data_IF_725532988618
#
_entry.id   IF_725532988618
#
_cell.length_a   1.000
_cell.length_b   1.000
_cell.length_c   1.000
_cell.angle_alpha   90.00
_cell.angle_beta   90.00
_cell.angle_gamma   90.00
#
_symmetry.space_group_name_H-M   'P 1'
#
loop_
_entity.id
_entity.type
_entity.pdbx_description
1 polymer ?
#
# COMPACT_ATOMS: atom_id res chain seq x y z
N UNK A 1 30.40 30.85 -5.05
CA UNK A 1 29.38 29.79 -5.44
C UNK A 1 28.68 30.06 -4.09
N UNK A 2 27.37 29.69 -3.98
CA UNK A 2 26.18 30.03 -3.06
C UNK A 2 26.38 28.43 -2.44
N UNK A 3 26.31 28.52 -0.94
CA UNK A 3 26.20 27.30 -0.37
C UNK A 3 24.38 26.67 -0.80
N UNK A 4 24.28 25.15 -0.92
CA UNK A 4 23.17 24.50 -0.95
C UNK A 4 22.68 24.63 0.37
N UNK A 5 21.51 25.03 -0.13
CA UNK A 5 20.36 24.86 1.21
C UNK A 5 20.14 23.15 1.83
N UNK A 6 20.16 23.47 3.20
CA UNK A 6 19.57 22.34 4.08
C UNK A 6 19.06 21.27 3.47
N UNK A 7 17.84 21.73 2.78
CA UNK A 7 17.14 21.15 2.23
C UNK A 7 17.37 20.20 1.36
N UNK A 8 18.20 20.97 0.19
CA UNK A 8 19.20 19.71 -0.86
C UNK A 8 20.08 19.10 -0.76
N UNK A 9 20.38 19.08 0.57
CA UNK A 9 21.52 18.54 1.33
C UNK A 9 21.08 17.02 1.53
N UNK A 10 20.06 17.22 2.46
CA UNK A 10 18.95 16.51 2.89
C UNK A 10 18.58 15.56 1.78
N UNK A 11 17.75 16.11 0.69
CA UNK A 11 17.90 15.68 -0.39
C UNK A 11 18.83 14.58 -0.99
N UNK A 12 19.83 15.10 -1.20
CA UNK A 12 20.96 14.17 -2.24
C UNK A 12 21.37 13.23 -0.98
N UNK A 13 21.26 13.12 0.19
CA UNK A 13 21.67 12.31 0.90
C UNK A 13 20.21 10.88 0.72
N UNK A 14 18.93 11.55 0.71
CA UNK A 14 17.95 10.45 0.00
C UNK A 14 18.28 10.16 -0.97
N UNK A 15 18.64 10.64 -2.15
CA UNK A 15 19.06 10.61 -3.29
C UNK A 15 20.23 9.74 -3.48
N UNK A 16 21.37 9.93 -2.74
CA UNK A 16 22.23 8.67 -3.02
C UNK A 16 21.76 7.46 -1.70
N UNK A 17 20.87 7.64 -0.94
CA UNK A 17 20.50 6.32 -0.39
C UNK A 17 19.88 5.28 -1.32
N UNK A 18 18.73 6.26 -2.04
CA UNK A 18 17.99 5.42 -2.76
C UNK A 18 18.58 4.80 -4.31
N UNK A 19 19.18 5.38 -4.89
CA UNK A 19 20.60 5.06 -6.09
C UNK A 19 21.46 4.09 -5.66
N UNK A 20 21.68 3.70 -4.39
CA UNK A 20 22.54 3.10 -3.89
C UNK A 20 22.03 1.37 -3.52
N UNK A 21 20.66 1.56 -2.97
CA UNK A 21 20.06 0.78 -2.18
C UNK A 21 18.80 0.03 -3.12
N UNK A 22 18.08 0.60 -3.78
CA UNK A 22 16.75 0.75 -4.72
C UNK A 22 17.47 0.80 -6.40
N UNK A 23 17.55 1.65 -6.91
CA UNK A 23 17.68 2.03 -8.48
C UNK A 23 18.95 1.52 -8.64
N UNK A 24 19.82 0.65 -8.10
CA UNK A 24 21.50 0.19 -8.50
C UNK A 24 21.05 -1.36 -9.00
N UNK A 25 19.63 -1.67 -8.63
CA UNK A 25 19.21 -3.17 -9.29
C UNK A 25 17.93 -3.24 -10.25
N UNK A 26 17.96 -1.90 -10.67
CA UNK A 26 17.09 -1.11 -11.98
C UNK A 26 17.89 -2.10 -13.11
N UNK A 27 17.07 -3.41 -13.89
CA UNK A 27 17.56 -3.92 -14.86
C UNK A 27 16.87 -3.71 -16.54
N UNK A 28 17.74 -3.84 -17.46
CA UNK A 28 17.15 -3.45 -19.05
C UNK A 28 17.12 -4.89 -19.53
N UNK A 29 16.06 -5.02 -20.26
CA UNK A 29 15.16 -4.15 -21.02
C UNK A 29 13.44 -4.30 -19.87
N UNK A 30 13.65 -4.81 -19.23
CA UNK A 30 11.90 -5.66 -18.45
C UNK A 30 11.59 -4.25 -17.34
N UNK A 31 12.80 -3.17 -17.25
CA UNK A 31 12.86 -2.01 -16.01
C UNK A 31 12.02 -2.53 -14.84
N UNK A 32 12.11 -3.83 -14.38
CA UNK A 32 11.86 -4.48 -12.87
C UNK A 32 12.83 -4.35 -11.61
N UNK A 33 12.60 -3.98 -10.49
CA UNK A 33 13.78 -4.11 -9.66
C UNK A 33 14.03 -5.47 -9.25
N UNK A 34 14.94 -6.19 -9.67
CA UNK A 34 14.58 -7.44 -9.06
C UNK A 34 15.98 -7.95 -8.27
N UNK A 35 15.10 -8.80 -7.08
CA UNK A 35 16.71 -9.74 -6.42
C UNK A 35 17.09 -10.63 -7.79
N UNK A 36 18.53 -10.45 -7.46
CA UNK A 36 19.36 -11.06 -8.21
C UNK A 36 19.21 -12.72 -8.46
N UNK A 37 18.34 -13.44 -7.39
CA UNK A 37 18.04 -15.02 -7.60
C UNK A 37 17.21 -16.02 -8.70
N UNK A 38 16.54 -14.86 -9.37
CA UNK A 38 15.43 -15.70 -10.64
C UNK A 38 15.08 -15.22 -12.04
N UNK A 39 15.56 -15.60 -12.80
CA UNK A 39 15.55 -15.49 -14.33
C UNK A 39 14.30 -15.26 -14.79
N UNK A 40 13.66 -16.56 -14.46
CA UNK A 40 12.38 -17.00 -14.97
C UNK A 40 10.90 -16.37 -14.64
N UNK A 41 10.67 -15.91 -13.65
CA UNK A 41 9.36 -15.16 -13.30
C UNK A 41 9.74 -14.04 -12.48
N UNK A 42 8.61 -13.19 -13.83
CA UNK A 42 8.19 -11.55 -13.55
C UNK A 42 7.37 -11.68 -11.99
N UNK A 43 8.22 -11.85 -10.76
CA UNK A 43 7.11 -11.93 -9.67
C UNK A 43 6.91 -10.60 -9.71
N UNK A 44 5.49 -10.26 -10.03
CA UNK A 44 4.74 -9.23 -9.40
C UNK A 44 4.83 -8.88 -7.45
N UNK A 45 6.07 -8.78 -7.19
CA UNK A 45 6.66 -9.10 -5.88
C UNK A 45 6.11 -7.19 -5.16
N UNK A 46 4.96 -7.01 -4.15
CA UNK A 46 4.72 -5.73 -3.77
C UNK A 46 6.07 -5.28 -3.51
N UNK A 47 6.86 -5.96 -3.12
CA UNK A 47 8.02 -5.21 -3.18
C UNK A 47 8.65 -3.77 -3.72
N UNK A 48 8.23 -4.32 -5.08
CA UNK A 48 8.42 -3.09 -6.54
C UNK A 48 7.39 -1.64 -6.58
N UNK A 49 6.21 -1.76 -5.92
CA UNK A 49 5.40 -0.99 -5.82
C UNK A 49 5.92 -0.13 -4.84
N UNK A 50 6.37 -0.43 -3.51
CA UNK A 50 6.68 0.45 -2.80
C UNK A 50 8.48 1.14 -3.32
N UNK A 51 9.16 0.13 -3.40
CA UNK A 51 10.06 1.04 -4.21
C UNK A 51 9.91 2.17 -5.17
N UNK A 52 8.81 1.93 -6.33
CA UNK A 52 8.79 2.78 -7.09
C UNK A 52 7.91 4.35 -6.28
N UNK A 53 7.23 3.82 -5.59
CA UNK A 53 6.68 4.99 -4.49
C UNK A 53 7.64 5.65 -3.71
N UNK A 54 8.78 5.11 -3.43
CA UNK A 54 9.62 6.00 -2.83
C UNK A 54 10.55 6.82 -3.72
N UNK A 55 10.54 6.33 -5.42
CA UNK A 55 11.62 7.21 -6.44
C UNK A 55 10.85 8.10 -6.21
N UNK A 56 9.01 7.92 -6.61
CA UNK A 56 8.01 8.93 -7.25
C UNK A 56 8.36 10.25 -6.09
N UNK A 57 8.27 9.85 -4.55
CA UNK A 57 8.05 10.73 -3.55
C UNK A 57 9.69 11.41 -3.59
N UNK A 58 10.51 10.71 -3.58
CA UNK A 58 11.78 11.85 -3.96
C UNK A 58 11.88 12.90 -4.79
N UNK A 59 11.26 12.34 -6.16
CA UNK A 59 10.92 13.38 -7.43
C UNK A 59 9.80 14.06 -7.22
N UNK A 60 9.02 14.39 -6.18
CA UNK A 60 7.98 15.48 -5.77
C UNK A 60 9.00 16.48 -5.16
N UNK A 61 9.33 15.54 -3.80
CA UNK A 61 10.10 15.99 -3.02
C UNK A 61 11.40 17.12 -3.92
N UNK A 62 11.73 16.84 -4.73
CA UNK A 62 12.84 17.92 -5.21
C UNK A 62 12.37 18.48 -6.25
N UNK A 63 11.32 18.37 -6.78
CA UNK A 63 10.34 19.31 -7.68
C UNK A 63 9.73 20.43 -6.98
N UNK A 64 9.15 20.16 -5.43
CA UNK A 64 8.51 21.14 -4.85
C UNK A 64 10.13 21.81 -4.02
N UNK A 65 11.14 21.32 -3.63
CA UNK A 65 11.76 22.37 -2.97
C UNK A 65 13.92 22.34 -4.03
N UNK A 66 12.96 22.93 -5.03
CA UNK A 66 14.21 22.52 -6.28
C UNK A 66 14.77 24.08 -6.62
N UNK A 67 15.83 23.80 -5.38
CA UNK A 67 16.47 25.98 -5.60
C UNK A 67 17.77 25.83 -6.80
N UNK A 68 17.99 25.00 -7.61
CA UNK A 68 19.45 24.72 -8.75
C UNK A 68 18.73 24.18 -9.44
N UNK A 69 18.71 24.58 -10.97
CA UNK A 69 18.64 23.54 -12.41
C UNK A 69 18.87 22.24 -12.40
N UNK A 70 19.86 21.71 -11.51
CA UNK A 70 20.66 20.68 -11.22
C UNK A 70 19.76 19.94 -10.41
N UNK A 71 18.66 20.31 -9.59
CA UNK A 71 17.68 19.80 -8.18
C UNK A 71 16.55 19.45 -9.35
N UNK A 72 16.15 20.45 -9.82
CA UNK A 72 14.86 20.23 -11.31
C UNK A 72 14.97 18.90 -12.19
N UNK A 73 16.52 19.46 -13.14
CA UNK A 73 16.81 17.67 -13.44
C UNK A 73 17.26 16.75 -12.79
N UNK A 74 17.45 16.61 -11.38
CA UNK A 74 17.42 14.96 -10.80
C UNK A 74 15.99 14.82 -10.51
N UNK A 75 15.02 16.12 -10.20
CA UNK A 75 13.30 15.61 -10.32
C UNK A 75 12.84 14.68 -11.56
N UNK A 76 13.30 15.30 -12.76
CA UNK A 76 13.00 15.22 -14.27
C UNK A 76 13.78 13.50 -14.06
N UNK A 77 14.78 13.01 -13.56
CA UNK A 77 15.55 11.98 -14.33
C UNK A 77 14.63 11.21 -13.36
N UNK A 78 13.93 10.77 -12.19
CA UNK A 78 13.79 10.12 -10.89
C UNK A 78 12.03 10.41 -11.35
N UNK A 79 11.40 11.53 -12.09
CA UNK A 79 10.08 10.84 -12.99
C UNK A 79 10.13 10.21 -13.93
N UNK A 80 11.07 10.21 -14.68
CA UNK A 80 11.17 9.11 -15.76
C UNK A 80 12.11 7.86 -15.39
N UNK A 81 12.67 7.54 -14.37
CA UNK A 81 12.95 6.09 -13.30
C UNK A 81 11.43 5.92 -13.24
N UNK A 82 10.42 6.29 -12.68
CA UNK A 82 9.34 6.12 -12.48
C UNK A 82 8.28 5.19 -13.05
N UNK A 83 8.38 6.35 -14.41
CA UNK A 83 7.52 5.71 -15.59
C UNK A 83 8.09 4.46 -16.42
N UNK A 84 9.27 4.49 -16.40
CA UNK A 84 10.06 3.20 -16.75
C UNK A 84 9.61 1.75 -16.14
N UNK A 85 9.69 2.27 -14.70
CA UNK A 85 9.31 1.35 -13.69
C UNK A 85 7.57 1.27 -13.94
N UNK A 86 6.92 1.70 -13.52
CA UNK A 86 5.58 1.59 -13.92
C UNK A 86 5.12 0.70 -14.89
N UNK A 87 5.78 1.10 -15.83
CA UNK A 87 5.37 0.58 -17.29
C UNK A 87 6.09 -1.01 -17.14
N UNK A 88 7.38 -1.08 -16.52
CA UNK A 88 7.28 -2.59 -16.31
C UNK A 88 6.73 -3.29 -15.27
N UNK A 89 6.22 -3.12 -14.29
CA UNK A 89 5.14 -3.36 -13.51
C UNK A 89 3.98 -3.73 -14.12
N UNK A 90 3.49 -2.71 -14.59
CA UNK A 90 2.08 -2.76 -15.75
C UNK A 90 2.58 -4.06 -16.58
N UNK A 91 3.18 -4.01 -17.46
CA UNK A 91 3.73 -5.32 -18.58
C UNK A 91 3.50 -6.63 -17.37
N UNK A 92 4.19 -6.62 -16.43
CA UNK A 92 4.41 -7.93 -15.63
C UNK A 92 2.89 -8.58 -14.96
N UNK A 93 1.81 -7.63 -14.49
CA UNK A 93 0.47 -7.55 -13.78
C UNK A 93 -0.20 -7.73 -15.19
N UNK A 94 -0.29 -7.58 -16.08
CA UNK A 94 -1.21 -8.00 -17.55
C UNK A 94 -0.53 -9.61 -17.87
N UNK A 95 0.48 -9.54 -17.74
CA UNK A 95 1.46 -10.92 -18.43
C UNK A 95 1.04 -11.88 -17.46
N UNK A 96 0.80 -11.58 -15.87
CA UNK A 96 0.73 -12.90 -14.70
C UNK A 96 -1.00 -13.03 -14.92
N UNK A 97 -2.23 -11.96 -15.10
CA UNK A 97 -3.59 -11.79 -15.13
C UNK A 97 -3.93 -13.33 -16.22
N UNK A 98 -3.10 -12.74 -17.41
CA UNK A 98 -3.36 -14.04 -19.10
C UNK A 98 -2.97 -15.52 -18.06
N UNK A 99 -1.87 -15.27 -17.68
CA UNK A 99 -1.25 -16.49 -17.01
C UNK A 99 -2.57 -17.31 -15.85
N UNK A 100 -3.51 -16.63 -14.74
CA UNK A 100 -3.58 -16.98 -14.07
C UNK A 100 -5.09 -16.56 -13.61
N UNK A 101 -5.79 -16.32 -14.98
CA UNK A 101 -7.02 -15.61 -14.68
C UNK A 101 -7.77 -15.07 -14.01
N UNK A 102 -7.07 -14.41 -13.18
CA UNK A 102 -7.41 -13.60 -12.24
C UNK A 102 -8.20 -12.41 -12.76
N UNK A 103 -9.21 -10.90 -12.67
CA UNK A 103 -9.48 -10.23 -12.70
C UNK A 103 -8.55 -9.08 -12.56
N UNK A 104 -8.72 -8.20 -13.67
CA UNK A 104 -7.49 -7.41 -14.11
C UNK A 104 -7.13 -6.46 -12.65
N UNK A 105 -8.38 -6.29 -12.31
CA UNK A 105 -8.93 -4.48 -11.39
C UNK A 105 -8.43 -5.07 -9.76
N UNK A 106 -8.02 -6.33 -9.71
CA UNK A 106 -8.56 -7.08 -8.01
C UNK A 106 -6.68 -7.34 -7.90
N UNK A 107 -5.99 -6.63 -7.11
CA UNK A 107 -4.99 -6.34 -5.94
C UNK A 107 -4.87 -7.16 -4.95
N UNK A 108 -4.47 -8.66 -4.76
CA UNK A 108 -4.30 -9.18 -3.74
C UNK A 108 -3.12 -8.08 -2.85
N UNK A 109 -2.88 -7.98 -2.01
CA UNK A 109 -1.85 -7.18 -1.35
C UNK A 109 -1.59 -8.22 0.30
N UNK A 110 -1.42 -9.33 -0.72
CA UNK A 110 -0.10 -10.72 0.10
C UNK A 110 1.16 -10.60 -0.04
N UNK A 111 1.64 -10.28 0.91
CA UNK A 111 3.27 -9.10 0.62
C UNK A 111 4.51 -10.53 0.63
N UNK A 112 4.25 -11.59 1.04
CA UNK A 112 5.41 -12.48 1.04
C UNK A 112 4.82 -13.95 0.52
N UNK A 113 3.95 -13.96 -0.56
CA UNK A 113 4.27 -15.43 -1.55
C UNK A 113 4.58 -16.12 -1.43
N UNK A 114 4.08 -16.52 0.45
CA UNK A 114 4.24 -18.17 0.80
C UNK A 114 3.23 -18.82 1.10
N UNK A 115 2.19 -18.24 1.04
CA UNK A 115 0.25 -18.58 0.85
C UNK A 115 -0.16 -18.64 2.22
N UNK A 116 -0.93 -19.94 2.61
CA UNK A 116 -1.07 -20.38 4.34
C UNK A 116 -0.41 -20.13 5.44
N UNK A 117 -0.67 -20.40 6.70
CA UNK A 117 0.41 -20.33 7.67
C UNK A 117 1.59 -21.65 7.90
N UNK A 118 1.28 -22.48 6.74
CA UNK A 118 2.21 -23.56 7.21
C UNK A 118 2.96 -23.38 5.98
N UNK A 119 3.35 -22.00 4.77
CA UNK A 119 3.90 -21.63 3.73
C UNK A 119 4.09 -22.25 2.54
N UNK A 120 2.67 -23.71 2.67
CA UNK A 120 2.88 -24.47 1.60
C UNK A 120 2.12 -23.92 0.29
N UNK A 121 2.52 -22.59 0.15
CA UNK A 121 1.78 -22.13 -1.42
C UNK A 121 0.19 -22.48 -1.54
N UNK A 122 -0.15 -23.01 -1.01
CA UNK A 122 -1.46 -23.22 -0.47
C UNK A 122 -2.29 -21.58 -1.13
N UNK A 123 -3.00 -21.09 -2.03
CA UNK A 123 -3.62 -20.03 -2.07
C UNK A 123 -4.47 -20.01 -1.28
N UNK A 124 -4.72 -18.57 -0.64
CA UNK A 124 -5.45 -18.06 0.26
C UNK A 124 -6.49 -17.02 -0.16
N UNK A 125 -7.89 -16.39 -0.01
CA UNK A 125 -7.95 -15.47 -0.68
C UNK A 125 -7.43 -14.48 1.05
N UNK A 126 -6.56 -13.48 0.43
CA UNK A 126 -5.79 -12.72 1.68
C UNK A 126 -6.44 -11.18 1.27
N UNK A 127 -6.87 -10.26 2.45
CA UNK A 127 -7.57 -9.25 2.38
C UNK A 127 -7.31 -8.29 0.92
N UNK A 128 -8.20 -8.52 -0.12
CA UNK A 128 -8.49 -8.01 -1.52
C UNK A 128 -8.95 -6.47 -1.84
N UNK A 129 -8.10 -5.82 -2.74
CA UNK A 129 -8.68 -4.21 -2.60
C UNK A 129 -8.89 -4.35 -4.79
N UNK A 130 -9.92 -3.48 -4.85
CA UNK A 130 -9.78 -3.56 -6.01
C UNK A 130 -9.62 -1.86 -6.63
N UNK A 131 -8.82 -1.54 -7.40
CA UNK A 131 -8.13 -0.48 -7.84
C UNK A 131 -9.25 0.59 -8.91
N UNK A 132 -9.72 1.41 -8.35
CA UNK A 132 -10.16 2.58 -9.30
C UNK A 132 -10.03 3.56 -9.17
N UNK A 133 -9.89 4.77 -10.38
CA UNK A 133 -9.72 5.70 -10.74
C UNK A 133 -7.88 6.02 -11.03
N UNK A 134 -7.40 5.05 -10.71
CA UNK A 134 -5.99 5.59 -10.94
C UNK A 134 -5.12 5.68 -11.96
N UNK A 135 -4.67 6.90 -12.24
CA UNK A 135 -3.70 7.31 -13.43
C UNK A 135 -2.93 6.85 -13.98
N UNK A 136 -2.43 6.15 -14.63
CA UNK A 136 -1.21 4.95 -14.88
C UNK A 136 0.12 6.05 -15.44
N UNK A 137 -0.12 6.91 -16.45
CA UNK A 137 0.96 6.96 -16.89
C UNK A 137 1.33 8.58 -16.99
N UNK A 138 0.43 9.90 -16.66
CA UNK A 138 0.43 11.14 -16.23
C UNK A 138 -0.31 11.95 -15.74
N UNK A 139 -0.73 12.63 -15.18
CA UNK A 139 -1.39 13.67 -14.69
C UNK A 139 -2.24 14.50 -15.91
N UNK A 140 -1.57 14.97 -16.94
CA UNK A 140 -1.82 15.17 -18.28
C UNK A 140 -2.61 14.37 -19.26
N UNK A 141 -2.53 12.80 -18.76
CA UNK A 141 -3.04 11.81 -19.88
C UNK A 141 -4.90 11.98 -19.60
N UNK A 142 -5.40 11.48 -20.54
CA UNK A 142 -6.78 11.61 -21.49
C UNK A 142 -7.58 10.68 -20.10
N UNK A 143 -9.02 10.42 -20.49
CA UNK A 143 -9.63 8.89 -19.51
C UNK A 143 -9.38 7.88 -19.70
N UNK A 144 -8.66 7.73 -20.91
CA UNK A 144 -8.24 6.13 -21.24
C UNK A 144 -7.35 5.66 -20.35
N UNK A 145 -6.28 6.55 -19.72
CA UNK A 145 -5.37 6.12 -19.03
C UNK A 145 -5.74 5.80 -17.25
N UNK A 146 -6.98 5.68 -17.20
CA UNK A 146 -7.36 5.48 -15.70
C UNK A 146 -7.92 4.30 -15.79
N UNK A 147 -7.44 3.64 -14.40
CA UNK A 147 -8.01 2.22 -14.13
C UNK A 147 -9.15 2.34 -13.70
N UNK A 148 -10.71 1.41 -14.47
CA UNK A 148 -11.57 1.02 -14.09
C UNK A 148 -11.89 -0.15 -13.56
N UNK A 149 -12.41 0.29 -12.11
CA UNK A 149 -12.83 -1.55 -12.00
C UNK A 149 -14.84 -1.26 -11.82
N UNK A 150 -14.97 -2.42 -12.03
CA UNK A 150 -16.97 -2.76 -12.19
C UNK A 150 -16.83 -2.36 -10.54
N UNK A 151 -18.08 -2.33 -10.06
CA UNK A 151 -18.88 -1.50 -9.10
C UNK A 151 -19.02 -3.09 -8.01
N UNK A 152 -18.99 -3.85 -9.43
CA UNK A 152 -19.59 -5.07 -8.23
C UNK A 152 -17.94 -5.77 -7.46
N UNK A 153 -17.08 -5.75 -8.02
CA UNK A 153 -15.61 -5.97 -7.78
C UNK A 153 -15.31 -5.49 -6.22
N UNK A 154 -15.89 -4.04 -6.58
CA UNK A 154 -15.05 -3.11 -5.96
C UNK A 154 -15.80 -3.45 -4.34
N UNK A 155 -17.40 -4.05 -4.53
CA UNK A 155 -18.40 -3.91 -3.48
C UNK A 155 -17.80 -5.32 -2.96
N UNK A 156 -17.46 -6.52 -4.09
CA UNK A 156 -17.06 -7.16 -3.24
C UNK A 156 -16.08 -7.45 -2.74
N UNK A 157 -15.20 -6.77 -3.21
CA UNK A 157 -13.76 -6.71 -2.12
C UNK A 157 -14.34 -6.07 -0.69
N UNK A 158 -15.10 -4.95 -0.71
CA UNK A 158 -15.18 -4.27 0.10
C UNK A 158 -16.18 -5.50 1.36
N UNK A 159 -16.76 -6.19 0.75
CA UNK A 159 -17.43 -7.34 1.66
C UNK A 159 -16.56 -8.56 2.30
N UNK A 160 -15.79 -8.93 1.18
CA UNK A 160 -14.17 -9.51 2.50
C UNK A 160 -13.93 -8.63 2.78
N UNK A 161 -13.42 -7.65 2.67
CA UNK A 161 -12.58 -6.91 3.88
C UNK A 161 -13.29 -6.66 5.12
N UNK A 162 -14.22 -6.60 5.24
CA UNK A 162 -15.48 -5.77 6.55
C UNK A 162 -16.05 -7.43 7.05
N UNK A 163 -15.58 -8.67 6.40
CA UNK A 163 -15.97 -9.96 7.32
C UNK A 163 -14.83 -10.48 7.22
N UNK A 164 -13.06 -10.37 6.67
CA UNK A 164 -12.26 -10.81 7.01
C UNK A 164 -11.54 -10.70 8.34
N UNK A 165 -11.78 -9.17 8.33
CA UNK A 165 -10.67 -8.16 9.29
C UNK A 165 -11.53 -8.09 10.53
N UNK A 166 -10.63 -8.35 11.46
CA UNK A 166 -8.94 -8.50 12.33
C UNK A 166 -8.15 -9.71 11.63
N UNK A 167 -9.21 -10.48 10.76
CA UNK A 167 -8.08 -11.59 10.70
C UNK A 167 -7.88 -11.63 9.04
N UNK A 168 -6.27 -12.24 8.71
CA UNK A 168 -5.91 -12.08 7.38
C UNK A 168 -6.34 -12.94 6.55
N UNK A 169 -6.20 -14.06 6.85
CA UNK A 169 -6.77 -15.15 6.60
C UNK A 169 -7.36 -16.02 6.85
N UNK A 170 -8.10 -17.30 6.21
CA UNK A 170 -8.29 -18.44 6.93
C UNK A 170 -7.90 -19.60 8.16
N UNK A 171 -6.13 -19.17 7.58
CA UNK A 171 -5.04 -20.03 8.51
C UNK A 171 -4.05 -19.00 9.15
N UNK A 172 -4.27 -17.75 9.00
CA UNK A 172 -3.94 -16.35 9.82
C UNK A 172 -4.46 -15.75 10.57
N UNK A 173 -4.54 -15.36 11.71
CA UNK A 173 -5.46 -14.94 12.93
C UNK A 173 -4.98 -13.12 12.52
N UNK A 174 -3.99 -13.34 12.86
CA UNK A 174 -3.67 -11.78 12.67
C UNK A 174 -2.56 -11.67 11.83
N UNK A 175 -2.20 -10.80 10.82
CA UNK A 175 -1.12 -10.93 9.77
C UNK A 175 -0.84 -9.01 9.99
N UNK A 176 0.81 -8.41 9.89
CA UNK A 176 1.66 -7.29 10.00
C UNK A 176 0.97 -6.83 8.52
N UNK A 177 0.65 -7.22 7.56
CA UNK A 177 0.31 -6.68 5.76
C UNK A 177 -0.79 -6.00 6.35
N UNK A 178 -1.85 -6.20 6.66
CA UNK A 178 -3.17 -5.91 6.78
C UNK A 178 -2.85 -4.47 7.51
N UNK A 179 -1.93 -4.20 8.26
CA UNK A 179 -1.93 -2.56 7.97
C UNK A 179 -1.64 -2.08 6.98
N UNK A 180 -1.31 -2.53 5.92
CA UNK A 180 -1.00 -2.09 4.63
C UNK A 180 -1.99 -2.11 3.63
N UNK A 181 -3.50 -2.68 4.19
CA UNK A 181 -4.82 -2.58 3.38
C UNK A 181 -5.36 -1.42 4.10
N UNK A 182 -5.08 -1.51 5.64
CA UNK A 182 -6.23 -0.49 6.36
C UNK A 182 -5.61 0.59 6.56
N UNK A 183 -4.31 1.02 5.92
CA UNK A 183 -3.69 2.48 6.03
C UNK A 183 -2.49 2.65 4.93
N UNK A 184 -1.81 3.27 4.49
CA UNK A 184 -1.10 3.56 3.71
C UNK A 184 -0.25 2.20 3.33
N UNK A 185 -0.78 1.97 1.75
CA UNK A 185 -0.61 3.01 0.48
C UNK A 185 -2.08 2.74 0.32
N UNK A 186 -2.96 1.43 0.60
CA UNK A 186 -4.04 1.18 0.00
C UNK A 186 -5.26 2.07 0.73
N UNK A 187 -5.36 1.97 1.97
CA UNK A 187 -6.63 2.55 2.77
C UNK A 187 -7.69 2.13 2.44
N UNK A 188 -7.98 0.56 2.29
CA UNK A 188 -9.14 -0.29 1.24
C UNK A 188 -10.01 -0.01 2.19
N UNK A 189 -9.85 0.16 3.71
CA UNK A 189 -11.60 -0.19 4.41
C UNK A 189 -11.95 1.53 4.98
N UNK A 190 -13.12 1.40 4.62
CA UNK A 190 -13.82 2.79 5.00
C UNK A 190 -15.16 2.64 6.39
N UNK A 191 -14.79 1.63 6.83
CA UNK A 191 -15.11 1.34 8.47
C UNK A 191 -13.98 1.33 9.33
N UNK A 192 -14.22 2.92 10.11
CA UNK A 192 -13.10 3.04 11.25
C UNK A 192 -13.13 2.59 12.08
N UNK A 193 -13.98 1.69 12.88
CA UNK A 193 -13.96 0.51 13.56
C UNK A 193 -13.53 -0.57 12.79
N UNK A 194 -13.62 -0.95 11.98
CA UNK A 194 -13.05 -2.19 11.76
C UNK A 194 -11.46 -1.77 11.80
N UNK A 195 -11.18 -0.72 11.16
CA UNK A 195 -9.73 0.32 11.09
C UNK A 195 -9.34 0.25 12.44
N UNK A 196 -9.95 0.33 13.09
CA UNK A 196 -9.19 0.34 15.08
C UNK A 196 -8.75 -0.42 14.97
N UNK A 197 -9.86 -1.84 15.53
CA UNK A 197 -10.05 -3.09 16.28
C UNK A 197 -8.47 -3.91 15.48
N UNK A 198 -9.05 -3.70 13.62
CA UNK A 198 -7.42 -4.42 13.29
C UNK A 198 -6.17 -3.54 13.58
N UNK A 199 -6.08 -2.71 13.50
CA UNK A 199 -4.62 -1.73 14.13
C UNK A 199 -4.73 -2.42 15.97
N UNK A 200 -5.33 -2.36 16.55
CA UNK A 200 -5.19 -2.44 18.39
C UNK A 200 -4.84 -4.16 18.46
N UNK A 201 -5.22 -5.17 17.43
CA UNK A 201 -4.92 -6.51 17.30
C UNK A 201 -3.94 -6.58 16.43
N UNK A 202 -3.22 -5.76 15.65
CA UNK A 202 -1.67 -6.42 15.14
C UNK A 202 -0.77 -5.51 16.45
N UNK A 203 -0.94 -4.41 17.04
CA UNK A 203 -0.20 -4.06 17.52
C UNK A 203 -0.15 -4.82 18.89
N UNK A 204 -1.45 -5.53 19.65
CA UNK A 204 -1.54 -6.12 20.70
C UNK A 204 -0.66 -7.34 20.66
N UNK A 205 -0.90 -8.07 19.78
CA UNK A 205 -0.33 -9.35 19.14
C UNK A 205 0.94 -9.61 18.49
N UNK A 206 1.15 -8.39 17.80
CA UNK A 206 2.60 -8.55 16.93
C UNK A 206 3.67 -7.99 17.43
N UNK A 207 3.07 -6.15 17.69
CA UNK A 207 4.31 -5.86 17.97
C UNK A 207 5.71 -6.41 19.12
N UNK A 208 6.99 -5.85 18.50
CA UNK A 208 8.08 -6.47 18.87
C UNK A 208 8.79 -5.02 19.42
N UNK A 209 10.33 -5.39 20.16
CA UNK A 209 11.43 -4.46 20.24
C UNK A 209 12.10 -3.57 19.07
N UNK A 210 11.67 -3.92 18.31
CA UNK A 210 12.38 -4.07 16.79
C UNK A 210 11.58 -4.51 15.57
N UNK A 211 10.24 -4.29 15.57
CA UNK A 211 9.33 -3.96 14.72
C UNK A 211 8.23 -4.92 14.84
N UNK A 212 7.36 -5.58 14.03
CA UNK A 212 6.40 -6.52 14.18
C UNK A 212 6.69 -8.02 13.83
N UNK A 213 6.10 -8.85 14.38
CA UNK A 213 6.09 -9.87 13.53
C UNK A 213 5.28 -10.03 12.22
N UNK A 214 5.58 -10.73 11.46
CA UNK A 214 4.81 -10.59 10.63
C UNK A 214 3.19 -11.74 11.05
N UNK A 215 3.15 -13.10 11.52
CA UNK A 215 1.99 -13.19 12.16
C UNK A 215 2.86 -14.47 13.65
N UNK A 216 1.76 -14.82 14.09
CA UNK A 216 2.15 -15.55 14.85
C UNK A 216 2.33 -16.86 14.81
N UNK A 217 3.40 -17.32 15.57
CA UNK A 217 4.12 -18.77 14.91
C UNK A 217 4.33 -18.99 13.50
N UNK A 218 5.53 -17.34 13.34
CA UNK A 218 6.05 -17.78 11.82
C UNK A 218 7.01 -18.28 12.13
N UNK A 219 7.67 -19.38 11.56
CA UNK A 219 9.01 -20.17 11.43
C UNK A 219 10.35 -19.20 10.80
N UNK A 220 9.83 -18.63 9.96
CA UNK A 220 10.59 -17.69 9.19
C UNK A 220 12.03 -17.19 9.25
N UNK A 221 13.11 -17.57 8.94
CA UNK A 221 14.38 -17.36 9.32
C UNK A 221 14.31 -17.40 11.21
N UNK A 222 13.68 -18.06 11.73
CA UNK A 222 13.66 -18.04 13.17
C UNK A 222 15.10 -19.65 13.53
N UNK A 223 15.31 -19.64 14.55
CA UNK A 223 16.73 -20.32 14.90
C UNK A 223 16.55 -21.96 14.68
N UNK A 224 15.17 -22.02 15.02
CA UNK A 224 14.79 -23.41 15.52
C UNK A 224 13.77 -23.61 13.73
N UNK A 225 13.75 -23.09 12.75
CA UNK A 225 13.58 -23.48 11.43
C UNK A 225 14.54 -23.92 10.44
N UNK A 226 13.85 -24.69 9.93
CA UNK A 226 15.24 -25.28 8.82
C UNK A 226 15.17 -24.27 7.70
N UNK A 227 16.33 -23.94 7.47
CA UNK A 227 17.20 -22.92 6.69
C UNK A 227 16.85 -23.52 4.94
N UNK A 228 17.02 -24.64 5.22
CA UNK A 228 16.61 -24.95 3.60
C UNK A 228 15.20 -25.36 3.05
N UNK A 229 14.56 -25.04 4.32
CA UNK A 229 12.51 -25.58 3.81
C UNK A 229 11.83 -24.35 3.72
N UNK A 230 11.39 -24.43 2.25
CA UNK A 230 10.02 -22.85 2.82
C UNK A 230 9.29 -23.15 3.07
N UNK A 231 8.80 -24.01 3.59
CA UNK A 231 7.38 -24.86 4.09
C UNK A 231 7.47 -25.08 5.72
N UNK A 232 6.73 -24.79 6.60
CA UNK A 232 7.12 -25.26 7.45
C UNK A 232 5.84 -27.03 7.99
N UNK A 233 6.49 -27.71 8.78
CA UNK A 233 5.69 -28.75 9.23
C UNK A 233 4.44 -28.15 10.43
N UNK A 234 3.42 -28.73 10.16
CA UNK A 234 2.07 -27.97 11.35
C UNK A 234 2.44 -28.33 13.08
N UNK A 235 3.45 -29.39 12.58
CA UNK A 235 3.81 -30.08 14.17
C UNK A 235 4.94 -28.95 14.48
N UNK A 236 5.92 -28.05 14.11
CA UNK A 236 6.45 -27.48 14.18
C UNK A 236 5.71 -26.05 14.54
N UNK A 237 5.02 -25.79 14.40
CA UNK A 237 4.78 -24.33 14.62
C UNK A 237 4.34 -23.60 15.84
N UNK A 238 4.38 -25.18 16.94
CA UNK A 238 4.74 -24.55 18.42
C UNK A 238 5.58 -24.10 18.90
N UNK A 239 6.87 -24.78 17.98
CA UNK A 239 8.22 -24.52 18.29
C UNK A 239 8.65 -23.42 18.00
N UNK A 240 7.88 -22.28 16.85
CA UNK A 240 8.54 -20.84 16.62
C UNK A 240 7.47 -19.51 17.50
N UNK A 241 6.91 -20.56 18.43
CA UNK A 241 6.52 -19.46 19.83
C UNK A 241 6.96 -18.31 20.36
N UNK A 242 6.85 -17.67 20.63
CA UNK A 242 7.99 -16.14 21.14
C UNK A 242 9.16 -16.05 20.39
N UNK A 243 9.23 -16.96 19.46
CA UNK A 243 10.80 -16.77 19.02
C UNK A 243 10.70 -15.91 17.57
N UNK A 244 9.59 -15.71 17.05
CA UNK A 244 9.60 -15.21 15.97
C UNK A 244 10.10 -13.96 15.75
N UNK A 245 10.37 -14.20 14.05
CA UNK A 245 11.70 -12.79 13.70
C UNK A 245 10.78 -11.39 13.42
N UNK A 246 11.38 -10.35 13.93
CA UNK A 246 10.99 -9.31 13.84
C UNK A 246 10.96 -8.34 12.67
N UNK A 247 10.29 -7.47 11.99
CA UNK A 247 10.20 -6.94 10.92
C UNK A 247 9.91 -5.25 11.07
N UNK A 248 11.97 -4.78 10.51
CA UNK A 248 11.33 -3.46 10.93
C UNK A 248 10.92 -2.54 9.62
N UNK A 249 9.39 -2.43 10.02
CA UNK A 249 8.75 -1.70 8.45
C UNK A 249 8.07 -0.38 8.75
N UNK A 250 8.36 -0.17 10.42
CA UNK A 250 8.17 1.13 11.02
C UNK A 250 9.70 1.29 11.46
N UNK A 251 10.56 1.52 10.61
CA UNK A 251 12.16 1.63 11.09
C UNK A 251 12.53 2.81 12.16
N UNK A 252 12.84 2.82 13.05
CA UNK A 252 13.27 3.55 14.47
C UNK A 252 14.72 4.08 14.26
N UNK A 253 15.11 4.93 14.67
CA UNK A 253 16.49 5.08 14.38
C UNK A 253 17.52 4.41 15.19
N UNK A 254 17.15 3.82 15.72
CA UNK A 254 18.01 2.37 17.33
C UNK A 254 17.95 1.67 16.50
N UNK A 255 17.02 1.12 15.47
CA UNK A 255 17.04 -0.19 14.55
C UNK A 255 18.06 -0.63 13.10
N UNK A 256 18.36 0.76 12.53
CA UNK A 256 19.21 0.78 11.70
C UNK A 256 20.79 0.66 11.39
N UNK A 257 20.98 -0.10 10.59
CA UNK A 257 22.57 -0.60 10.56
C UNK A 257 23.31 0.11 9.53
N UNK A 258 24.55 0.68 10.05
CA UNK A 258 25.34 1.59 9.50
C UNK A 258 25.91 0.73 8.39
N UNK A 259 25.86 1.10 7.13
CA UNK A 259 26.81 0.54 6.08
C UNK A 259 28.63 1.02 5.68
N UNK A 260 29.07 0.43 5.60
CA UNK A 260 30.47 0.52 5.10
C UNK A 260 30.56 2.42 4.67
N UNK A 261 29.64 2.22 3.83
CA UNK A 261 29.21 3.96 2.93
C UNK A 261 28.98 4.85 3.99
N UNK A 262 28.40 4.59 5.47
CA UNK A 262 27.88 5.83 6.16
C UNK A 262 26.47 5.96 6.08
N UNK A 263 25.82 5.04 4.78
CA UNK A 263 24.51 4.80 4.63
C UNK A 263 23.38 4.32 5.60
N UNK A 264 22.27 4.49 6.61
CA UNK A 264 21.46 4.29 7.92
C UNK A 264 20.99 2.79 6.62
N UNK A 265 20.78 1.57 6.59
CA UNK A 265 20.45 0.58 6.41
C UNK A 265 19.54 -0.41 7.03
N UNK A 266 18.11 -0.82 6.30
CA UNK A 266 17.02 -1.01 6.81
C UNK A 266 17.29 -2.64 6.90
N UNK A 267 17.48 -3.60 7.54
CA UNK A 267 17.79 -4.97 7.50
C UNK A 267 16.18 -5.69 7.07
N UNK A 268 16.59 -6.84 6.97
CA UNK A 268 15.20 -7.85 6.45
C UNK A 268 14.39 -8.00 7.81
N UNK A 269 14.87 -8.07 8.73
CA UNK A 269 14.86 -8.84 10.16
C UNK A 269 15.34 -9.07 10.75
N UNK A 270 14.63 -9.21 12.37
CA UNK A 270 15.81 -9.22 13.60
C UNK A 270 15.17 -10.78 14.45
N UNK A 271 16.37 -11.49 14.23
CA UNK A 271 16.25 -12.74 14.87
C UNK A 271 16.93 -13.06 16.10
N UNK A 272 16.10 -13.93 17.22
CA UNK A 272 16.95 -14.53 18.41
C UNK A 272 18.24 -14.91 18.56
N UNK A 273 19.27 -14.92 18.57
CA UNK A 273 20.55 -15.61 18.61
C UNK A 273 20.58 -16.86 18.31
N UNK A 274 21.12 -18.09 17.66
CA UNK A 274 20.43 -19.47 18.00
C UNK A 274 21.28 -19.85 19.70
N UNK A 275 21.93 -19.37 20.02
CA UNK A 275 22.51 -19.97 21.87
C UNK A 275 22.39 -19.42 23.00
N UNK A 276 20.78 -18.64 22.14
CA UNK A 276 20.07 -17.74 23.46
C UNK A 276 18.31 -17.84 23.49
N UNK A 277 18.27 -19.30 22.70
CA UNK A 277 17.18 -19.65 22.53
C UNK A 277 16.38 -20.00 23.60
N UNK A 278 16.98 -21.37 24.37
CA UNK A 278 16.03 -21.66 25.78
C UNK A 278 16.10 -20.33 26.71
N UNK A 279 16.95 -19.02 26.61
CA UNK A 279 16.68 -17.87 27.42
C UNK A 279 15.46 -17.26 26.95
N UNK A 280 14.94 -17.08 25.89
CA UNK A 280 13.68 -16.48 24.96
C UNK A 280 12.66 -17.22 25.28
N UNK A 281 12.93 -18.89 25.04
CA UNK A 281 11.77 -19.65 25.62
C UNK A 281 11.37 -19.70 27.52
N UNK A 282 12.49 -19.52 28.32
CA UNK A 282 11.92 -19.07 29.72
C UNK A 282 11.34 -17.72 29.70
N UNK A 283 11.75 -16.66 29.28
CA UNK A 283 11.91 -15.38 29.38
C UNK A 283 11.54 -14.40 28.23
N UNK A 284 10.07 -14.56 27.52
CA UNK A 284 10.18 -14.16 26.17
C UNK A 284 9.97 -12.67 25.91
N UNK A 285 10.54 -12.18 24.96
CA UNK A 285 10.80 -10.69 24.48
C UNK A 285 11.80 -9.92 25.48
N UNK A 286 12.79 -10.79 26.43
CA UNK A 286 13.95 -10.59 27.07
C UNK A 286 15.32 -10.52 26.03
N UNK A 287 15.66 -11.35 25.28
CA UNK A 287 16.84 -11.26 24.49
C UNK A 287 17.16 -10.20 23.17
N UNK A 288 17.89 -9.91 22.90
CA UNK A 288 18.68 -9.10 21.98
C UNK A 288 18.64 -9.36 21.05
N UNK A 289 17.81 -9.28 20.19
CA UNK A 289 17.76 -9.60 18.26
C UNK A 289 19.12 -9.10 17.92
N UNK A 290 19.45 -10.13 16.94
CA UNK A 290 20.32 -9.61 15.91
C UNK A 290 19.76 -9.44 14.58
N UNK A 291 20.01 -8.83 13.31
CA UNK A 291 19.69 -8.63 12.12
C UNK A 291 20.24 -9.45 11.51
N UNK A 292 19.02 -10.14 10.49
CA UNK A 292 19.05 -11.70 9.77
C UNK A 292 18.74 -11.54 8.30
N UNK A 293 19.29 -11.65 7.06
CA UNK A 293 18.52 -11.73 5.95
C UNK A 293 19.47 -10.41 5.30
N UNK A 294 18.86 -9.78 4.52
CA UNK A 294 18.70 -9.11 3.46
C UNK A 294 19.24 -8.04 4.07
N UNK A 295 20.46 -6.95 3.74
CA UNK A 295 20.19 -5.95 3.72
C UNK A 295 21.17 -4.88 3.26
N UNK A 296 20.67 -4.21 2.69
CA UNK A 296 19.13 -3.28 3.30
C UNK A 296 17.62 -3.97 2.66
N UNK A 297 16.80 -4.71 3.24
CA UNK A 297 15.79 -4.88 2.68
C UNK A 297 15.28 -3.74 2.02
N UNK A 298 15.16 -4.20 0.25
CA UNK A 298 13.93 -3.12 -0.43
C UNK A 298 13.11 -2.38 0.43
N UNK A 299 12.38 -3.25 0.42
CA UNK A 299 10.83 -2.72 0.24
C UNK A 299 10.81 -1.35 2.24
N UNK A 300 11.69 -1.94 3.20
CA UNK A 300 12.03 -1.62 4.15
C UNK A 300 12.69 0.16 4.07
N UNK A 301 13.53 -0.16 3.09
CA UNK A 301 14.04 1.12 2.45
C UNK A 301 13.49 1.72 2.07
N UNK A 302 12.57 1.62 1.55
CA UNK A 302 12.00 2.63 0.64
C UNK A 302 10.72 2.94 1.50
N UNK A 303 10.22 2.32 2.17
CA UNK A 303 9.13 2.76 3.24
C UNK A 303 9.86 3.79 4.70
N UNK A 304 11.30 3.38 4.59
CA UNK A 304 11.79 4.54 5.48
C UNK A 304 12.51 5.77 4.61
N UNK A 305 12.68 5.33 3.95
CA UNK A 305 13.13 7.00 2.53
C UNK A 305 11.74 7.87 2.46
N UNK A 306 10.27 6.89 2.21
CA UNK A 306 9.28 7.98 2.19
C UNK A 306 8.75 8.51 3.22
N UNK A 307 9.17 7.91 4.64
CA UNK A 307 8.50 7.82 5.37
C UNK A 307 9.54 9.43 6.29
N UNK A 308 10.67 9.27 5.81
CA UNK A 308 11.31 10.41 6.34
C UNK A 308 11.10 11.81 5.59
N UNK A 309 10.91 11.22 4.13
CA UNK A 309 10.52 12.80 3.65
C UNK A 309 9.01 13.43 3.92
N UNK A 310 7.88 12.49 4.41
CA UNK A 310 6.90 12.90 5.06
C UNK A 310 7.55 13.54 6.57
N UNK A 311 8.11 13.00 7.38
CA UNK A 311 8.40 13.49 8.57
C UNK A 311 9.20 14.76 8.62
N UNK A 312 10.18 14.78 7.52
CA UNK A 312 10.85 16.01 7.31
C UNK A 312 10.13 17.27 6.68
N UNK A 313 8.72 16.91 6.27
CA UNK A 313 7.63 17.71 5.78
C UNK A 313 8.48 18.47 4.46
N UNK A 314 9.11 17.68 3.74
CA UNK A 314 9.76 17.62 2.26
C UNK A 314 8.33 16.96 1.61
N UNK A 315 7.38 16.38 1.94
CA UNK A 315 6.23 16.10 1.17
C UNK A 315 4.73 15.77 2.40
N UNK A 316 3.60 16.65 2.06
CA UNK A 316 2.17 16.14 2.90
C UNK A 316 1.51 14.96 1.97
N UNK A 317 1.01 13.84 3.09
CA UNK A 317 0.33 12.81 2.45
C UNK A 317 -0.58 13.09 1.56
N UNK A 318 -1.14 13.72 1.29
CA UNK A 318 -2.13 14.26 -0.06
C UNK A 318 -1.27 14.07 -0.90
N UNK A 319 -0.04 14.80 -1.09
CA UNK A 319 1.05 14.68 -2.11
C UNK A 319 1.33 13.35 -2.83
N UNK A 320 1.19 12.15 -1.76
CA UNK A 320 1.66 10.72 -1.67
C UNK A 320 -0.06 9.54 -2.13
N UNK A 321 -0.48 10.01 -2.17
CA UNK A 321 -2.20 9.82 -1.87
C UNK A 321 -2.90 10.67 -2.67
N UNK A 322 -2.94 10.87 -4.13
CA UNK A 322 -3.63 11.47 -5.16
C UNK A 322 -5.26 11.10 -4.46
N UNK A 323 -5.75 10.30 -4.55
CA UNK A 323 -6.92 9.44 -4.59
C UNK A 323 -7.81 10.10 -3.67
N UNK A 324 -6.85 10.76 -2.18
CA UNK A 324 -7.50 11.00 -1.68
C UNK A 324 -7.71 9.39 0.04
N UNK A 325 -7.63 8.78 -0.86
CA UNK A 325 -8.46 7.23 -0.34
C UNK A 325 -8.05 7.57 1.87
N UNK A 326 -7.23 7.96 1.79
CA UNK A 326 -7.19 8.26 3.52
C UNK A 326 -8.11 8.92 4.49
N UNK A 327 -9.27 9.55 3.37
CA UNK A 327 -10.12 9.98 3.86
C UNK A 327 -11.21 9.64 3.80
N UNK A 328 -11.32 8.10 3.73
CA UNK A 328 -12.73 7.18 3.32
C UNK A 328 -12.83 7.13 4.32
N UNK A 329 -12.56 7.00 5.58
CA UNK A 329 -12.90 6.77 6.83
C UNK A 329 -13.39 7.93 7.44
N UNK A 330 -13.34 9.39 7.25
CA UNK A 330 -14.19 10.90 7.05
C UNK A 330 -15.45 10.81 7.35
N UNK A 331 -16.18 10.89 8.16
CA UNK A 331 -17.40 11.02 7.77
C UNK A 331 -17.44 12.55 6.93
N UNK A 332 -18.32 12.09 5.62
CA UNK A 332 -18.42 13.04 4.69
C UNK A 332 -19.61 13.92 4.59
N UNK A 333 -19.51 15.13 4.86
CA UNK A 333 -20.51 16.30 4.91
C UNK A 333 -21.82 16.05 4.79
N UNK A 334 -23.03 16.03 4.69
CA UNK A 334 -24.35 15.63 4.73
C UNK A 334 -24.60 16.33 3.20
N UNK A 335 -24.20 15.25 2.17
CA UNK A 335 -24.91 15.99 0.84
C UNK A 335 -26.29 16.38 0.44
N UNK A 336 -26.32 17.78 0.75
CA UNK A 336 -27.76 18.40 0.59
C UNK A 336 -28.38 17.90 -1.52
N UNK A 337 -28.77 17.54 -1.56
CA UNK A 337 -28.60 17.86 -2.78
C UNK A 337 -29.75 18.74 -2.93
N UNK A 338 -29.19 19.79 -3.65
CA UNK A 338 -30.12 20.86 -3.92
C UNK A 338 -30.59 20.59 -5.71
N UNK A 339 -31.98 20.80 -5.89
CA UNK A 339 -32.81 20.70 -6.82
C UNK A 339 -32.95 21.99 -7.45
N UNK A 340 -32.71 22.61 -8.72
CA UNK A 340 -33.25 23.60 -9.19
C UNK A 340 -34.27 23.71 -10.08
N UNK A 341 -35.44 23.77 -10.15
CA UNK A 341 -36.59 23.86 -10.64
C UNK A 341 -36.74 24.76 -11.95
N UNK A 342 -36.68 24.57 -13.32
CA UNK A 342 -36.48 25.71 -14.09
C UNK A 342 -38.28 25.83 -14.70
N UNK A 343 -38.75 26.62 -14.48
CA UNK A 343 -40.11 26.89 -14.80
C UNK A 343 -40.10 27.25 -16.61
N UNK A 344 -40.65 26.14 -16.98
CA UNK A 344 -40.78 26.52 -18.84
C UNK A 344 -41.37 27.95 -18.97
N UNK A 345 -42.45 27.95 -18.42
CA UNK A 345 -43.43 28.99 -18.72
C UNK A 345 -43.96 29.71 -17.25
N UNK A 346 -44.41 30.68 -17.29
CA UNK A 346 -44.67 31.63 -16.03
C UNK A 346 -46.07 31.21 -15.44
N UNK A 347 -46.85 30.32 -16.03
CA UNK A 347 -48.02 29.69 -15.51
C UNK A 347 -47.56 28.61 -14.58
N UNK A 348 -46.22 27.97 -14.69
CA UNK A 348 -45.99 27.00 -14.05
C UNK A 348 -45.21 27.24 -12.82
N UNK A 349 -44.62 28.46 -12.76
CA UNK A 349 -44.18 29.08 -11.61
C UNK A 349 -44.99 28.98 -10.05
N UNK A 350 -46.37 29.33 -10.22
CA UNK A 350 -47.17 29.14 -9.40
C UNK A 350 -47.50 28.09 -7.97
N UNK A 351 -47.12 28.30 -7.11
CA UNK A 351 -46.48 27.30 -5.67
C UNK A 351 -47.31 25.92 -5.97
N UNK A 352 -48.57 25.76 -6.06
CA UNK A 352 -49.59 24.63 -6.05
C UNK A 352 -49.40 24.05 -7.15
N UNK A 353 -49.27 24.45 -8.43
CA UNK A 353 -48.88 24.04 -9.80
C UNK A 353 -47.53 23.17 -9.80
N UNK A 354 -47.06 23.81 -9.29
CA UNK A 354 -45.15 23.09 -9.04
C UNK A 354 -44.91 21.74 -8.16
N UNK A 355 -45.52 22.05 -6.96
CA UNK A 355 -45.84 21.03 -5.78
C UNK A 355 -46.50 19.81 -6.44
N UNK A 356 -47.91 20.24 -7.26
CA UNK A 356 -48.49 18.99 -7.51
C UNK A 356 -47.97 18.14 -8.65
N UNK A 357 -47.28 18.80 -9.58
CA UNK A 357 -46.45 18.14 -10.56
C UNK A 357 -45.15 17.58 -10.23
N UNK A 358 -44.53 17.76 -8.98
CA UNK A 358 -43.11 17.62 -8.45
C UNK A 358 -43.47 16.22 -7.63
N UNK A 359 -45.30 16.48 -6.87
CA UNK A 359 -45.15 14.84 -6.21
C UNK A 359 -45.66 13.85 -7.08
N UNK A 360 -46.15 14.05 -8.50
CA UNK A 360 -46.66 13.17 -9.15
C UNK A 360 -45.58 12.41 -9.73
N UNK A 361 -44.36 12.81 -10.15
CA UNK A 361 -43.34 12.37 -10.85
C UNK A 361 -41.92 11.89 -9.50
N UNK A 362 -41.74 12.84 -8.81
CA UNK A 362 -41.21 12.08 -7.86
C UNK A 362 -41.31 11.11 -6.93
N UNK A 363 -42.97 10.51 -6.91
CA UNK A 363 -43.26 9.48 -6.03
C UNK A 363 -43.06 8.13 -6.86
N UNK A 364 -42.49 8.21 -8.20
CA UNK A 364 -42.21 6.82 -8.79
C UNK A 364 -40.59 6.68 -8.56
N UNK A 365 -40.07 7.28 -7.93
CA UNK A 365 -38.28 7.14 -7.75
C UNK A 365 -37.59 6.47 -6.48
N UNK A 366 -37.85 5.07 -6.87
CA UNK A 366 -36.71 4.61 -6.01
C UNK A 366 -35.64 4.71 -5.85
N UNK A 367 -34.97 5.45 -4.74
CA UNK A 367 -33.63 5.89 -4.79
C UNK A 367 -33.31 4.77 -4.93
N UNK A 368 -31.96 3.68 -5.55
CA UNK A 368 -30.72 3.11 -4.75
C UNK A 368 -29.31 3.47 -5.10
N UNK A 369 -29.29 4.91 -5.82
CA UNK A 369 -27.70 5.12 -6.11
C UNK A 369 -28.21 6.57 -6.49
N UNK A 370 -27.13 7.65 -6.17
CA UNK A 370 -26.47 8.83 -6.57
C UNK A 370 -26.52 9.48 -7.76
N UNK A 371 -25.69 8.82 -8.43
CA UNK A 371 -25.69 8.89 -10.41
C UNK A 371 -27.08 8.53 -10.84
N UNK A 372 -27.68 7.55 -10.37
CA UNK A 372 -28.96 7.34 -10.62
C UNK A 372 -30.26 8.87 -10.58
N UNK A 373 -29.82 9.25 -9.61
CA UNK A 373 -30.60 11.54 -9.44
C UNK A 373 -30.13 11.97 -10.02
N UNK A 374 -28.92 12.31 -10.79
CA UNK A 374 -28.27 12.88 -11.69
C UNK A 374 -28.95 12.81 -13.16
N UNK A 375 -29.17 11.59 -13.49
CA UNK A 375 -29.39 11.28 -15.06
C UNK A 375 -31.23 11.37 -14.89
N UNK A 376 -32.03 10.68 -13.58
CA UNK A 376 -33.39 11.33 -14.01
C UNK A 376 -33.61 12.46 -13.53
N UNK A 377 -33.12 13.06 -13.18
CA UNK A 377 -33.46 14.92 -12.91
C UNK A 377 -33.29 15.50 -14.41
N UNK A 378 -32.02 15.25 -15.19
CA UNK A 378 -31.93 15.47 -16.24
C UNK A 378 -32.89 14.97 -17.24
N UNK A 379 -33.57 13.42 -16.85
CA UNK A 379 -34.33 13.04 -17.87
C UNK A 379 -35.95 13.84 -18.12
N UNK A 380 -35.75 14.45 -16.94
CA UNK A 380 -37.36 14.96 -16.70
C UNK A 380 -37.45 16.26 -17.22
N UNK A 381 -36.10 17.37 -17.52
CA UNK A 381 -35.98 18.46 -18.22
C UNK A 381 -36.03 18.43 -19.48
N UNK A 382 -36.16 17.29 -20.18
CA UNK A 382 -35.89 17.10 -21.84
C UNK A 382 -36.96 16.57 -22.61
N UNK A 383 -37.88 16.78 -21.67
CA UNK A 383 -39.72 16.32 -22.81
C UNK A 383 -40.32 17.77 -22.18
#
# INVERSE_FOLDING_TARGET
MRSRSNSGVKLDNYARTLQQTILCHQRSPVCTIKSASNIHNCDFSNNNVYCILSVWALSLAYRKNADRDEDKAKAYELEQSVVKLMRGLLQCTIRQVQTNNISHSVIYFGMLERGDKTNKGIPEINAPEALDGLKLFSVKDGPESVVHSLADDIQHCQSILSSLLPRASASKEVDDWVLSTISYPAFAVEDIDIVNITKEEIISKLQGRYGCWRFLRDGHKTPQGDPNRLYNESSELKLFENIECEWPLEALDSILIRGNNGLRLVPELYSVPPDKVDEEYANPHTVDRVPVGKCPLKLGQSLYILGNLLAEGFLAAGEIDPLNRRLFTVPKPDVVVQVSLLAENDEIKQPPQILSHIYARLGELRVENMRQIAVNVTACLLF
#
